data_IF_643671265870
#
_entry.id   IF_643671265870
#
_cell.length_a   1.000
_cell.length_b   1.000
_cell.length_c   1.000
_cell.angle_alpha   90.00
_cell.angle_beta   90.00
_cell.angle_gamma   90.00
#
_symmetry.space_group_name_H-M   'P 1'
#
loop_
_entity.id
_entity.type
_entity.pdbx_description
1 polymer ?
#
# COMPACT_ATOMS: atom_id res chain seq x y z
N UNK A 1 53.83 -7.36 -51.93
CA UNK A 1 52.40 -7.58 -51.41
C UNK A 1 51.76 -7.29 -50.20
N UNK A 2 51.13 -6.18 -49.51
CA UNK A 2 51.24 -5.26 -48.73
C UNK A 2 49.85 -6.21 -47.87
N UNK A 3 49.78 -6.87 -47.08
CA UNK A 3 49.13 -6.90 -46.09
C UNK A 3 48.95 -6.13 -44.75
N UNK A 4 47.47 -5.18 -44.64
CA UNK A 4 47.46 -4.39 -43.48
C UNK A 4 47.54 -4.95 -41.69
N UNK A 5 47.66 -3.74 -41.00
CA UNK A 5 47.69 -4.65 -39.46
C UNK A 5 46.64 -3.80 -39.09
N UNK A 6 45.57 -4.96 -38.78
CA UNK A 6 44.54 -4.70 -37.94
C UNK A 6 44.48 -4.53 -36.50
N UNK A 7 44.38 -3.21 -35.74
CA UNK A 7 44.48 -2.99 -35.07
C UNK A 7 43.34 -3.47 -34.10
N UNK A 8 43.41 -4.20 -32.88
CA UNK A 8 42.21 -4.51 -32.15
C UNK A 8 41.58 -3.34 -31.17
N UNK A 9 40.92 -2.44 -31.61
CA UNK A 9 40.39 -1.99 -30.50
C UNK A 9 39.61 -2.16 -29.19
N UNK A 10 40.38 -2.61 -28.18
CA UNK A 10 39.40 -3.05 -26.85
C UNK A 10 38.66 -1.42 -26.60
N UNK A 11 37.40 -1.96 -26.92
CA UNK A 11 36.65 -0.78 -26.26
C UNK A 11 36.18 -1.75 -24.94
N UNK A 12 37.24 -1.18 -23.60
CA UNK A 12 36.39 -1.52 -21.57
C UNK A 12 34.84 -0.94 -22.17
N UNK A 13 34.20 -1.60 -22.27
CA UNK A 13 32.91 -1.64 -22.16
C UNK A 13 32.69 -1.41 -20.42
N UNK A 14 32.61 -0.70 -19.91
CA UNK A 14 32.08 -0.17 -18.36
C UNK A 14 30.55 -1.19 -18.72
N UNK A 15 30.74 -2.31 -18.18
CA UNK A 15 29.65 -3.04 -17.60
C UNK A 15 28.99 -1.62 -16.58
N UNK A 16 28.15 -1.17 -16.62
CA UNK A 16 27.14 -0.88 -15.15
C UNK A 16 26.69 -2.02 -14.90
N UNK A 17 27.58 -2.49 -13.80
CA UNK A 17 26.49 -3.57 -13.00
C UNK A 17 25.01 -2.40 -12.82
N UNK A 18 23.95 -3.22 -12.78
CA UNK A 18 23.04 -2.50 -11.69
C UNK A 18 23.22 -2.46 -10.35
N UNK A 19 23.53 -0.95 -10.10
CA UNK A 19 23.18 -0.93 -8.60
C UNK A 19 21.90 -1.79 -8.02
N UNK A 20 22.27 -2.68 -7.30
CA UNK A 20 21.22 -3.31 -6.45
C UNK A 20 20.09 -2.65 -5.64
N UNK A 21 19.08 -2.54 -6.57
CA UNK A 21 17.80 -1.28 -5.67
C UNK A 21 18.04 -1.78 -4.30
N UNK A 22 18.07 -0.69 -3.53
CA UNK A 22 18.63 -0.48 -1.88
C UNK A 22 17.04 -0.97 -1.92
N UNK A 23 16.97 -2.01 -0.97
CA UNK A 23 15.66 -2.70 -0.20
C UNK A 23 14.81 -1.92 0.30
N UNK A 24 13.80 -1.94 0.29
CA UNK A 24 12.54 -1.29 0.88
C UNK A 24 13.18 -1.34 2.18
N UNK A 25 13.15 -0.34 3.46
CA UNK A 25 13.15 -0.62 4.79
C UNK A 25 11.81 0.11 5.39
N UNK A 26 11.48 0.17 6.42
CA UNK A 26 10.72 0.57 7.24
C UNK A 26 11.06 1.82 7.59
N UNK A 27 10.41 2.89 7.41
CA UNK A 27 11.23 4.92 7.99
C UNK A 27 10.51 4.90 9.34
N UNK A 28 9.51 5.04 9.02
CA UNK A 28 8.90 5.80 10.50
C UNK A 28 7.08 5.47 10.72
N UNK A 29 6.14 5.78 11.16
CA UNK A 29 4.97 5.50 11.82
C UNK A 29 4.74 7.17 10.89
N UNK A 30 3.49 7.09 10.22
CA UNK A 30 2.77 8.84 9.77
C UNK A 30 1.84 8.76 11.57
N UNK A 31 1.64 10.28 11.62
CA UNK A 31 0.97 10.52 12.62
C UNK A 31 0.94 10.29 14.11
N UNK A 32 0.68 10.65 15.37
CA UNK A 32 0.72 10.73 16.54
C UNK A 32 -0.28 9.86 17.12
N UNK A 33 -0.14 9.77 18.20
CA UNK A 33 -1.27 8.98 19.35
C UNK A 33 -2.39 9.20 19.45
N UNK A 34 -3.42 8.60 18.54
CA UNK A 34 -4.73 8.83 18.60
C UNK A 34 -5.04 9.55 17.21
N UNK A 35 -4.43 10.27 16.46
CA UNK A 35 -4.34 10.91 14.72
C UNK A 35 -4.99 10.10 14.29
N UNK A 36 -5.06 8.45 14.47
CA UNK A 36 -5.42 8.22 13.30
C UNK A 36 -6.41 7.24 13.40
N UNK A 37 -7.58 6.45 13.25
CA UNK A 37 -8.51 5.63 14.08
C UNK A 37 -8.89 4.99 12.83
N UNK A 38 -8.79 3.57 12.60
CA UNK A 38 -8.93 2.04 12.22
C UNK A 38 -8.48 3.18 10.59
N UNK A 39 -7.27 3.91 10.07
CA UNK A 39 -7.25 4.27 8.63
C UNK A 39 -7.55 2.87 7.98
N UNK A 40 -8.56 3.42 6.63
CA UNK A 40 -8.33 2.54 5.58
C UNK A 40 -7.86 2.52 4.60
N UNK A 41 -7.58 3.82 4.01
CA UNK A 41 -7.11 4.06 3.02
C UNK A 41 -6.32 5.14 2.89
N UNK A 42 -5.20 5.79 2.08
CA UNK A 42 -4.48 6.80 1.95
C UNK A 42 -4.11 7.00 0.28
N UNK A 43 -4.01 8.55 0.42
CA UNK A 43 -3.17 8.80 -0.61
C UNK A 43 -2.72 10.50 -0.86
N UNK A 44 -1.83 10.45 -1.70
CA UNK A 44 -0.96 12.26 -1.48
C UNK A 44 -1.63 13.09 -2.69
N UNK A 45 -1.51 14.05 -2.13
CA UNK A 45 -1.99 15.41 -3.10
C UNK A 45 -0.79 16.07 -3.44
N UNK A 46 -1.13 17.20 -4.73
CA UNK A 46 0.03 17.83 -5.20
C UNK A 46 0.97 18.43 -4.71
N UNK A 47 0.68 18.82 -3.30
CA UNK A 47 1.60 19.50 -2.00
C UNK A 47 2.50 18.05 -0.99
N UNK A 48 1.85 17.27 -1.91
CA UNK A 48 3.00 16.30 -0.86
C UNK A 48 1.96 15.90 0.66
N UNK A 49 0.99 16.50 0.99
CA UNK A 49 -0.25 16.20 2.11
C UNK A 49 -0.72 15.11 1.89
N UNK A 50 -0.53 14.19 3.12
CA UNK A 50 -1.03 12.75 3.06
C UNK A 50 -2.48 13.02 3.64
N UNK A 51 -3.18 12.17 2.72
CA UNK A 51 -4.57 12.27 3.06
C UNK A 51 -5.13 10.69 3.06
N UNK A 52 -5.79 10.64 4.81
CA UNK A 52 -6.17 9.22 5.21
C UNK A 52 -7.38 9.20 5.66
N UNK A 53 -8.35 8.29 5.55
CA UNK A 53 -9.34 7.97 5.58
C UNK A 53 -9.42 7.23 7.02
N UNK A 54 -10.79 7.00 7.54
CA UNK A 54 -10.65 6.96 9.17
C UNK A 54 -12.20 6.00 9.12
N UNK A 55 -12.37 4.92 8.66
CA UNK A 55 -13.72 4.14 8.50
C UNK A 55 -14.61 3.89 9.72
N UNK A 56 -14.22 3.71 10.91
CA UNK A 56 -14.85 3.72 12.64
C UNK A 56 -13.67 3.81 13.86
N UNK A 57 -13.69 4.52 14.58
CA UNK A 57 -13.52 4.51 16.42
C UNK A 57 -14.54 4.21 17.26
N UNK A 58 -14.17 4.08 18.27
CA UNK A 58 -15.09 3.72 19.38
C UNK A 58 -16.22 5.08 19.81
N UNK A 59 -15.38 6.20 19.32
CA UNK A 59 -16.16 7.47 19.88
C UNK A 59 -16.84 8.44 18.80
N UNK A 60 -17.07 8.26 17.50
CA UNK A 60 -17.13 8.22 16.37
C UNK A 60 -16.47 9.89 15.82
N UNK A 61 -14.84 9.42 15.81
CA UNK A 61 -13.94 10.49 14.79
C UNK A 61 -14.13 10.00 14.01
N UNK A 62 -14.66 9.35 13.07
CA UNK A 62 -14.17 8.93 11.69
C UNK A 62 -14.39 10.41 10.49
N UNK A 63 -13.59 10.28 9.47
CA UNK A 63 -13.58 11.13 8.70
C UNK A 63 -12.40 11.11 8.40
N UNK A 64 -11.83 12.08 7.75
CA UNK A 64 -10.29 12.09 6.78
C UNK A 64 -9.54 13.37 7.62
N UNK A 65 -8.40 12.25 7.72
CA UNK A 65 -7.25 12.95 8.62
C UNK A 65 -6.22 13.56 7.10
N UNK A 66 -5.92 14.76 7.40
CA UNK A 66 -4.91 15.44 6.33
C UNK A 66 -3.54 15.30 7.23
N UNK A 67 -1.80 14.87 6.64
CA UNK A 67 -1.07 15.62 7.27
C UNK A 67 0.16 15.83 6.29
N UNK A 68 0.75 16.55 7.02
CA UNK A 68 2.12 17.30 6.29
C UNK A 68 2.59 15.90 5.82
N UNK A 69 4.10 16.39 4.65
CA UNK A 69 5.17 15.43 4.10
C UNK A 69 5.81 14.75 5.13
N UNK A 70 6.06 15.38 6.59
CA UNK A 70 6.78 15.01 7.31
C UNK A 70 5.95 13.68 8.66
N UNK A 71 4.64 14.08 8.23
CA UNK A 71 3.88 13.53 9.06
C UNK A 71 2.97 13.61 10.14
N UNK A 72 3.10 15.31 10.35
CA UNK A 72 2.04 15.93 11.28
C UNK A 72 1.13 15.74 10.55
N UNK A 73 -0.18 15.56 11.69
CA UNK A 73 -1.70 15.95 11.80
C UNK A 73 -1.41 17.67 10.75
N UNK A 74 -2.51 17.77 10.41
CA UNK A 74 -2.58 19.00 9.72
C UNK A 74 -4.10 19.61 10.02
N UNK A 75 -4.72 18.77 9.75
CA UNK A 75 -6.42 18.73 10.11
C UNK A 75 -7.15 17.67 10.02
N UNK A 76 -8.33 17.35 10.49
CA UNK A 76 -9.06 16.38 10.42
C UNK A 76 -10.21 17.05 10.16
N UNK A 77 -11.08 16.57 8.97
CA UNK A 77 -12.83 16.79 8.34
C UNK A 77 -13.57 15.66 8.40
N UNK A 78 -15.20 15.96 8.39
CA UNK A 78 -16.08 15.05 8.31
C UNK A 78 -16.52 14.05 9.86
N UNK A 79 -17.38 14.12 9.96
CA UNK A 79 -18.24 13.43 11.36
C UNK A 79 -19.25 11.97 11.02
N UNK A 80 -19.62 11.87 11.81
CA UNK A 80 -20.90 10.06 11.78
C UNK A 80 -21.92 10.94 11.24
N UNK A 81 -22.38 10.27 10.26
CA UNK A 81 -23.97 11.07 9.78
C UNK A 81 -24.15 11.09 8.52
N UNK A 82 -25.77 12.00 7.96
CA UNK A 82 -25.42 12.15 6.26
C UNK A 82 -25.48 13.32 5.87
N UNK A 83 -25.52 14.00 6.57
CA UNK A 83 -25.33 15.77 5.98
C UNK A 83 -24.30 15.90 4.87
N UNK A 84 -24.10 17.27 4.10
CA UNK A 84 -23.09 17.80 3.54
C UNK A 84 -21.94 17.64 4.55
N UNK A 85 -20.63 16.65 4.28
CA UNK A 85 -19.40 16.77 4.65
C UNK A 85 -19.42 15.95 5.94
N UNK A 86 -20.58 14.95 5.96
CA UNK A 86 -20.34 13.74 7.15
C UNK A 86 -20.19 12.75 5.88
N UNK A 87 -19.78 11.55 7.03
CA UNK A 87 -19.57 10.11 6.33
C UNK A 87 -20.55 9.09 7.32
N UNK A 88 -20.39 8.10 6.76
CA UNK A 88 -20.97 6.92 7.36
C UNK A 88 -19.46 5.63 7.50
N UNK A 89 -19.08 5.48 6.10
CA UNK A 89 -18.07 4.75 6.40
C UNK A 89 -17.04 5.10 5.02
N UNK A 90 -15.90 6.04 5.52
CA UNK A 90 -15.05 6.40 4.34
C UNK A 90 -14.46 5.73 4.25
N UNK A 91 -14.29 4.96 3.10
CA UNK A 91 -13.29 3.79 2.52
C UNK A 91 -11.96 4.53 1.66
N UNK A 92 -12.45 4.37 0.38
CA UNK A 92 -11.05 4.88 -0.87
C UNK A 92 -11.25 6.02 -0.46
N UNK A 93 -9.87 6.38 -0.95
CA UNK A 93 -9.67 7.91 -1.18
C UNK A 93 -8.73 8.25 -2.42
N UNK A 94 -9.26 9.15 -2.86
CA UNK A 94 -8.61 9.76 -4.07
C UNK A 94 -8.30 11.15 -4.47
N UNK A 95 -7.16 12.02 -5.50
CA UNK A 95 -7.01 12.89 -5.56
C UNK A 95 -7.15 13.54 -6.73
N UNK A 96 -8.01 14.47 -7.21
CA UNK A 96 -7.63 14.76 -8.94
C UNK A 96 -6.47 16.17 -9.07
N UNK A 97 -6.79 16.18 -10.13
CA UNK A 97 -5.77 17.30 -10.83
C UNK A 97 -5.75 19.00 -10.08
N UNK A 98 -6.67 18.85 -9.36
CA UNK A 98 -7.30 20.43 -8.49
C UNK A 98 -7.23 20.00 -7.45
N UNK A 99 -6.57 18.70 -6.84
CA UNK A 99 -6.67 18.57 -5.21
C UNK A 99 -7.70 18.91 -4.51
N UNK A 100 -9.22 18.43 -5.14
CA UNK A 100 -10.04 17.98 -4.73
C UNK A 100 -9.80 16.15 -4.04
N UNK A 101 -10.50 16.16 -3.13
CA UNK A 101 -10.42 14.86 -2.43
C UNK A 101 -11.54 14.04 -2.56
N UNK A 102 -11.81 12.76 -3.20
CA UNK A 102 -12.42 12.31 -3.84
C UNK A 102 -12.86 11.08 -2.90
N UNK A 103 -13.70 11.01 -1.93
CA UNK A 103 -13.96 9.96 -0.66
C UNK A 103 -15.42 8.80 -1.27
N UNK A 104 -14.64 7.24 -1.23
CA UNK A 104 -16.22 6.74 -1.63
C UNK A 104 -16.88 6.48 -0.11
N UNK A 105 -17.92 6.59 0.26
CA UNK A 105 -19.07 6.76 1.11
C UNK A 105 -19.41 5.28 1.21
N UNK A 106 -19.00 4.06 1.53
CA UNK A 106 -19.69 2.51 1.38
C UNK A 106 -20.58 3.00 2.11
N UNK A 107 -20.87 3.03 3.54
CA UNK A 107 -22.31 2.67 3.59
C UNK A 107 -23.31 3.81 3.30
N UNK A 108 -23.22 5.24 2.70
CA UNK A 108 -23.78 5.50 1.87
C UNK A 108 -24.08 5.24 0.47
N UNK A 109 -23.41 4.46 0.45
CA UNK A 109 -23.73 3.74 -1.04
C UNK A 109 -23.26 5.10 -2.40
N UNK A 110 -21.95 5.85 -1.94
CA UNK A 110 -21.90 7.18 -2.79
C UNK A 110 -20.60 7.76 -2.95
N UNK A 111 -19.90 8.54 -3.56
CA UNK A 111 -19.06 9.14 -3.59
C UNK A 111 -18.94 10.87 -3.33
N UNK A 112 -18.29 11.18 -2.35
CA UNK A 112 -18.17 12.51 -1.87
C UNK A 112 -16.93 12.93 -2.36
N UNK A 113 -17.32 14.47 -3.04
CA UNK A 113 -16.33 15.24 -3.39
C UNK A 113 -15.78 16.50 -2.48
N UNK A 114 -14.58 16.76 -1.83
CA UNK A 114 -14.30 18.03 -1.01
C UNK A 114 -13.33 18.46 -1.59
N UNK A 115 -13.12 20.21 -1.06
CA UNK A 115 -12.24 20.77 -1.52
C UNK A 115 -10.94 20.31 -1.04
N UNK A 116 -9.64 21.02 -1.29
CA UNK A 116 -8.67 20.89 -0.51
C UNK A 116 -8.85 20.94 1.20
N UNK A 117 -9.39 21.25 1.80
CA UNK A 117 -9.78 21.83 2.86
C UNK A 117 -10.89 21.26 3.75
N UNK A 118 -11.15 20.56 2.52
CA UNK A 118 -11.95 18.77 3.32
C UNK A 118 -13.96 19.82 3.38
N UNK A 119 -13.92 21.13 3.01
CA UNK A 119 -15.20 21.37 2.70
C UNK A 119 -15.78 20.51 1.36
N UNK A 120 -16.96 20.09 1.55
CA UNK A 120 -17.95 19.75 0.69
C UNK A 120 -18.72 19.97 -0.27
N UNK A 121 -18.52 19.92 -1.31
CA UNK A 121 -18.59 20.15 -2.68
C UNK A 121 -19.77 19.62 -3.51
N UNK A 122 -20.01 18.19 -3.68
CA UNK A 122 -20.72 17.38 -4.50
C UNK A 122 -21.03 16.01 -3.55
N UNK A 123 -22.04 15.59 -3.76
CA UNK A 123 -22.16 13.34 -3.56
C UNK A 123 -22.81 13.15 -4.52
N UNK A 124 -22.40 11.91 -5.21
CA UNK A 124 -23.20 11.25 -6.16
C UNK A 124 -22.87 9.69 -6.70
N UNK A 125 -23.75 8.95 -6.81
CA UNK A 125 -24.48 7.85 -6.55
C UNK A 125 -25.41 7.75 -6.27
N UNK A 126 -25.67 6.67 -5.29
CA UNK A 126 -26.53 6.18 -4.42
C UNK A 126 -27.25 4.65 -4.52
N UNK A 127 -27.83 4.11 -3.58
CA UNK A 127 -27.97 2.83 -3.77
C UNK A 127 -28.40 2.13 -5.13
N UNK A 128 -27.93 1.11 -5.57
CA UNK A 128 -28.49 0.37 -6.53
C UNK A 128 -27.87 -0.23 -7.39
N UNK A 129 -28.19 -1.17 -8.61
CA UNK A 129 -27.84 -1.74 -9.93
C UNK A 129 -27.67 -0.67 -10.91
N UNK A 130 -28.40 -0.13 -11.20
CA UNK A 130 -28.36 0.79 -12.60
C UNK A 130 -27.34 1.64 -12.54
N UNK A 131 -26.96 2.14 -14.39
CA UNK A 131 -25.50 2.59 -14.56
C UNK A 131 -25.73 4.11 -13.07
N UNK A 132 -24.65 5.10 -12.99
CA UNK A 132 -24.88 5.42 -11.78
C UNK A 132 -24.68 5.52 -10.56
N UNK A 133 -25.73 4.01 -10.17
CA UNK A 133 -25.90 3.83 -8.93
C UNK A 133 -25.06 2.98 -8.57
N UNK A 134 -24.60 2.89 -7.06
CA UNK A 134 -23.20 2.08 -6.25
C UNK A 134 -23.92 1.37 -5.36
N UNK A 135 -23.21 0.46 -4.93
CA UNK A 135 -23.80 -0.53 -3.66
C UNK A 135 -22.33 -0.71 -3.08
N UNK A 136 -22.29 -0.14 -1.78
CA UNK A 136 -21.41 -0.14 -1.27
C UNK A 136 -19.70 -0.37 -1.42
N UNK A 137 -19.09 0.93 -2.29
CA UNK A 137 -18.36 1.57 -2.92
C UNK A 137 -17.08 1.21 -1.78
N UNK A 138 -15.64 0.79 -2.51
CA UNK A 138 -14.34 0.86 -1.43
C UNK A 138 -13.78 1.52 -1.67
N UNK A 139 -12.77 0.81 -3.01
CA UNK A 139 -11.91 2.06 -3.68
C UNK A 139 -12.60 2.65 -4.65
N UNK A 140 -11.61 3.95 -4.59
CA UNK A 140 -12.05 4.66 -5.59
C UNK A 140 -10.49 5.62 -6.18
N UNK A 141 -10.74 6.05 -7.70
CA UNK A 141 -9.16 5.89 -7.94
C UNK A 141 -9.71 7.29 -9.17
N UNK A 142 -8.32 8.21 -9.85
CA UNK A 142 -8.59 9.70 -10.55
C UNK A 142 -8.05 8.90 -11.80
N UNK A 143 -8.14 9.48 -13.33
CA UNK A 143 -7.01 9.23 -14.11
C UNK A 143 -6.53 10.41 -14.40
N UNK A 144 -5.71 10.98 -15.47
CA UNK A 144 -5.35 12.10 -16.16
C UNK A 144 -6.23 12.52 -16.77
N UNK A 145 -7.21 12.60 -17.10
CA UNK A 145 -8.73 13.24 -17.62
C UNK A 145 -9.85 13.83 -16.02
N UNK A 146 -9.18 13.90 -14.63
CA UNK A 146 -10.23 13.77 -14.09
C UNK A 146 -11.64 12.67 -13.88
N UNK A 147 -10.92 11.48 -14.50
CA UNK A 147 -12.49 11.15 -14.49
C UNK A 147 -12.09 10.07 -13.24
N UNK A 148 -13.62 9.89 -12.37
CA UNK A 148 -13.80 9.34 -11.13
C UNK A 148 -14.17 7.99 -11.76
N UNK A 149 -13.03 6.74 -11.16
CA UNK A 149 -13.16 5.26 -10.96
C UNK A 149 -13.57 4.70 -10.43
N UNK A 150 -14.74 4.18 -10.07
CA UNK A 150 -14.94 3.57 -8.21
C UNK A 150 -15.03 2.04 -9.09
N UNK A 151 -14.86 1.22 -7.72
CA UNK A 151 -15.11 -0.32 -7.26
C UNK A 151 -16.34 -0.08 -6.65
N UNK A 152 -17.47 -0.42 -7.12
CA UNK A 152 -18.20 -0.72 -6.82
C UNK A 152 -18.87 -2.31 -6.64
N UNK A 153 -18.57 -2.47 -5.28
CA UNK A 153 -17.67 -3.83 -4.55
C UNK A 153 -19.01 -4.78 -4.21
N UNK A 154 -20.26 -4.43 -4.08
CA UNK A 154 -21.19 -5.00 -3.86
C UNK A 154 -22.38 -5.25 -5.67
N UNK A 155 -21.80 -4.34 -6.08
CA UNK A 155 -22.24 -4.58 -7.70
C UNK A 155 -21.24 -5.59 -8.50
N UNK A 156 -20.07 -6.14 -8.01
CA UNK A 156 -19.25 -6.79 -8.31
C UNK A 156 -18.60 -5.85 -9.76
N UNK A 157 -18.61 -4.97 -9.65
CA UNK A 157 -18.09 -3.81 -11.43
C UNK A 157 -17.34 -2.61 -10.71
N UNK A 158 -16.77 -2.41 -12.03
CA UNK A 158 -15.96 -0.82 -11.74
C UNK A 158 -16.40 -0.09 -12.79
N UNK A 159 -17.01 1.02 -12.54
CA UNK A 159 -17.73 2.16 -13.05
C UNK A 159 -17.06 3.23 -13.52
N UNK A 160 -17.01 3.62 -13.96
CA UNK A 160 -16.55 5.41 -14.40
C UNK A 160 -16.98 6.71 -14.55
N UNK A 161 -17.08 8.25 -13.89
CA UNK A 161 -17.96 9.27 -13.99
C UNK A 161 -16.75 10.10 -14.62
N UNK A 162 -17.34 10.91 -15.00
CA UNK A 162 -16.82 12.55 -15.38
C UNK A 162 -16.38 13.09 -13.97
N UNK A 163 -15.55 14.14 -14.00
CA UNK A 163 -15.22 14.86 -12.52
C UNK A 163 -16.06 15.73 -12.08
N UNK A 164 -17.18 15.23 -13.05
CA UNK A 164 -18.56 16.01 -12.06
C UNK A 164 -20.02 14.81 -12.13
N UNK A 165 -19.40 14.36 -11.96
CA UNK A 165 -20.09 12.88 -11.08
C UNK A 165 -21.02 12.40 -12.14
N UNK A 166 -20.86 12.69 -13.39
CA UNK A 166 -22.17 11.82 -14.07
C UNK A 166 -21.14 10.32 -14.65
N UNK A 167 -22.22 9.20 -14.93
CA UNK A 167 -21.90 8.08 -15.38
C UNK A 167 -21.33 8.14 -16.95
N UNK A 168 -20.33 7.38 -17.22
CA UNK A 168 -19.23 7.61 -18.42
C UNK A 168 -19.72 6.23 -18.94
N UNK A 169 -19.27 5.62 -17.99
CA UNK A 169 -19.31 3.93 -18.51
C UNK A 169 -18.89 3.09 -17.61
N UNK A 170 -18.86 1.42 -17.41
CA UNK A 170 -19.02 0.39 -16.98
C UNK A 170 -17.73 0.02 -17.41
N UNK A 171 -16.84 -1.43 -16.78
CA UNK A 171 -15.97 -1.80 -17.05
C UNK A 171 -16.77 -3.29 -17.36
N UNK A 172 -16.68 -4.43 -18.15
CA UNK A 172 -17.19 -5.32 -18.21
C UNK A 172 -16.21 -6.74 -18.99
N UNK A 173 -15.87 -7.46 -18.09
CA UNK A 173 -14.78 -8.78 -18.44
C UNK A 173 -15.54 -9.35 -19.78
N UNK A 174 -14.29 -9.51 -20.75
CA UNK A 174 -14.85 -9.87 -21.93
C UNK A 174 -14.66 -11.73 -21.52
N UNK A 175 -15.73 -12.42 -21.95
CA UNK A 175 -15.73 -13.74 -21.85
C UNK A 175 -16.23 -14.93 -20.74
N UNK A 176 -17.52 -15.34 -21.29
CA UNK A 176 -18.01 -16.84 -20.48
C UNK A 176 -18.08 -16.52 -18.93
N UNK A 177 -19.24 -17.47 -18.46
CA UNK A 177 -19.65 -17.46 -17.20
C UNK A 177 -18.37 -17.78 -16.14
N UNK A 178 -17.26 -17.81 -16.18
CA UNK A 178 -16.34 -18.07 -15.55
C UNK A 178 -15.59 -16.91 -14.98
N UNK A 179 -15.33 -15.94 -15.53
CA UNK A 179 -14.79 -14.55 -15.49
C UNK A 179 -15.69 -13.20 -14.99
N UNK A 180 -16.26 -13.74 -14.13
CA UNK A 180 -17.26 -12.03 -13.48
C UNK A 180 -16.17 -11.69 -11.88
N UNK A 181 -15.63 -10.50 -11.97
CA UNK A 181 -15.30 -10.16 -11.22
C UNK A 181 -16.07 -10.19 -9.27
N UNK A 182 -15.59 -10.59 -8.68
CA UNK A 182 -16.31 -10.73 -7.38
C UNK A 182 -15.63 -10.20 -6.46
N UNK A 183 -15.96 -9.46 -5.93
CA UNK A 183 -15.63 -8.49 -4.42
C UNK A 183 -14.35 -7.94 -4.97
N UNK A 184 -14.82 -6.70 -6.08
CA UNK A 184 -14.20 -5.78 -6.22
C UNK A 184 -13.35 -4.84 -5.50
N UNK A 185 -12.38 -4.95 -4.82
CA UNK A 185 -12.18 -4.29 -3.30
C UNK A 185 -11.49 -3.05 -3.77
N UNK A 186 -10.65 -2.68 -4.67
CA UNK A 186 -9.94 -1.25 -5.00
C UNK A 186 -9.77 -1.06 -6.67
N UNK A 187 -9.50 -0.10 -6.97
CA UNK A 187 -9.30 0.61 -8.43
C UNK A 187 -7.39 1.25 -7.97
N UNK A 188 -7.13 1.58 -8.94
CA UNK A 188 -5.56 2.54 -9.48
C UNK A 188 -5.71 2.52 -10.89
N UNK A 189 -4.99 3.75 -11.34
CA UNK A 189 -4.54 4.38 -12.70
C UNK A 189 -3.06 4.19 -13.02
N UNK A 190 -2.43 3.83 -13.63
CA UNK A 190 -0.98 4.20 -14.37
C UNK A 190 -1.03 5.38 -15.31
N UNK A 191 0.36 5.22 -15.29
CA UNK A 191 0.89 6.98 -16.44
C UNK A 191 0.00 6.75 -17.88
N UNK A 192 -0.08 5.87 -18.24
CA UNK A 192 -1.11 5.23 -19.61
C UNK A 192 -2.62 5.52 -18.91
N UNK A 193 -3.17 5.73 -18.04
CA UNK A 193 -4.53 5.82 -17.80
C UNK A 193 -5.09 4.58 -17.91
N UNK A 194 -4.53 3.02 -17.99
CA UNK A 194 -4.45 1.81 -17.74
C UNK A 194 -5.21 1.60 -16.71
N UNK A 195 -6.58 1.05 -16.19
CA UNK A 195 -7.07 0.70 -14.91
C UNK A 195 -6.94 -0.75 -14.16
N UNK A 196 -5.94 -0.61 -13.49
CA UNK A 196 -5.58 -1.55 -12.29
C UNK A 196 -6.74 -2.18 -11.57
N UNK A 197 -7.67 -3.42 -11.57
CA UNK A 197 -8.45 -3.79 -10.30
C UNK A 197 -8.23 -4.73 -9.43
N UNK A 198 -8.26 -4.69 -8.38
CA UNK A 198 -8.49 -5.51 -7.32
C UNK A 198 -9.98 -6.04 -7.18
N UNK A 199 -9.50 -7.63 -8.09
CA UNK A 199 -10.29 -8.83 -7.83
C UNK A 199 -10.24 -9.69 -6.90
N UNK A 200 -10.87 -9.36 -5.48
CA UNK A 200 -10.42 -9.79 -4.52
C UNK A 200 -10.26 -11.02 -4.19
N UNK A 201 -11.70 -11.53 -4.26
CA UNK A 201 -12.29 -12.92 -3.99
C UNK A 201 -11.69 -14.14 -4.91
N UNK A 202 -11.46 -13.56 -6.11
CA UNK A 202 -11.05 -14.23 -7.14
C UNK A 202 -9.13 -14.25 -7.01
N UNK A 203 -8.75 -13.39 -5.78
CA UNK A 203 -7.08 -13.65 -5.71
C UNK A 203 -6.30 -13.05 -6.71
N UNK A 204 -7.16 -11.69 -7.75
CA UNK A 204 -5.87 -11.68 -8.76
C UNK A 204 -5.74 -9.78 -9.42
N UNK A 205 -5.30 -9.53 -10.10
CA UNK A 205 -5.67 -8.22 -10.64
C UNK A 205 -6.35 -8.07 -12.11
N UNK A 206 -7.57 -7.74 -12.50
CA UNK A 206 -7.76 -7.39 -13.50
C UNK A 206 -7.17 -5.96 -14.17
N UNK A 207 -6.76 -5.89 -15.67
CA UNK A 207 -5.67 -4.66 -15.94
C UNK A 207 -6.92 -4.11 -17.54
N UNK A 208 -7.70 -2.80 -17.57
CA UNK A 208 -8.17 -2.56 -18.51
C UNK A 208 -7.23 -1.36 -19.10
N UNK A 209 -7.21 -1.46 -20.42
CA UNK A 209 -6.38 -0.32 -20.95
C UNK A 209 -7.60 1.24 -20.76
N UNK A 210 -7.22 2.42 -21.00
CA UNK A 210 -7.77 3.63 -20.87
C UNK A 210 -9.41 3.69 -21.89
N UNK A 211 -9.79 2.83 -22.63
CA UNK A 211 -11.16 2.94 -23.78
C UNK A 211 -11.69 1.80 -22.46
N UNK A 212 -11.36 1.48 -21.05
CA UNK A 212 -11.91 0.20 -20.45
C UNK A 212 -12.28 -1.38 -21.21
N UNK A 213 -11.49 -1.64 -22.08
CA UNK A 213 -11.10 -3.41 -22.54
C UNK A 213 -10.21 -4.04 -21.66
N UNK A 214 -10.56 -4.85 -21.70
CA UNK A 214 -9.44 -5.55 -20.72
C UNK A 214 -8.14 -5.92 -21.62
N UNK A 215 -7.38 -5.86 -20.85
CA UNK A 215 -6.33 -6.17 -21.42
C UNK A 215 -5.29 -7.67 -20.60
N UNK A 216 -5.68 -8.07 -19.30
CA UNK A 216 -5.04 -9.17 -19.20
C UNK A 216 -5.32 -9.43 -17.69
N UNK A 217 -5.02 -10.29 -16.88
CA UNK A 217 -5.40 -10.63 -15.18
C UNK A 217 -4.23 -11.03 -14.98
N UNK A 218 -3.80 -10.59 -13.99
CA UNK A 218 -2.18 -11.32 -12.93
C UNK A 218 -2.97 -11.75 -11.30
N UNK A 219 -2.08 -12.83 -11.53
CA UNK A 219 -1.40 -13.10 -10.18
C UNK A 219 -2.78 -14.66 -10.25
N UNK A 220 -2.99 -15.30 -8.71
CA UNK A 220 -3.82 -16.38 -8.48
C UNK A 220 -3.64 -16.93 -7.17
N UNK A 221 -4.53 -16.93 -6.79
CA UNK A 221 -4.38 -17.82 -4.79
C UNK A 221 -3.25 -18.56 -4.90
N UNK A 222 -2.53 -17.81 -3.56
CA UNK A 222 -0.83 -18.41 -3.45
C UNK A 222 -0.19 -17.03 -2.53
N UNK A 223 0.69 -17.62 -2.17
CA UNK A 223 1.81 -17.45 -1.31
C UNK A 223 3.43 -17.00 -2.11
N UNK A 224 3.27 -17.30 -3.52
CA UNK A 224 4.35 -17.01 -4.08
C UNK A 224 4.34 -15.73 -4.50
N UNK A 225 5.41 -15.09 -5.71
CA UNK A 225 6.16 -14.10 -6.26
C UNK A 225 4.48 -14.06 -7.01
N UNK A 226 3.76 -13.01 -6.97
CA UNK A 226 2.53 -12.32 -7.72
C UNK A 226 1.41 -13.10 -7.55
N UNK A 227 1.14 -13.94 -6.43
CA UNK A 227 0.05 -14.93 -5.88
C UNK A 227 -0.10 -14.17 -4.85
N UNK A 228 -1.63 -14.07 -4.79
CA UNK A 228 -2.58 -13.18 -4.09
C UNK A 228 -3.39 -14.28 -3.01
N UNK A 229 -3.74 -14.08 -2.08
CA UNK A 229 -4.77 -14.09 -0.88
C UNK A 229 -5.37 -12.94 -0.16
N UNK A 230 -6.40 -12.78 -1.04
CA UNK A 230 -7.38 -11.93 -0.94
C UNK A 230 -6.66 -10.21 -0.80
N UNK A 231 -6.60 -9.92 -2.02
CA UNK A 231 -5.46 -8.12 -2.06
C UNK A 231 -6.99 -7.36 -2.08
N UNK A 232 -6.43 -6.36 -1.24
CA UNK A 232 -7.49 -5.33 -0.64
C UNK A 232 -7.00 -4.43 -1.73
N UNK A 233 -6.12 -3.74 -0.93
CA UNK A 233 -5.90 -2.05 -2.06
C UNK A 233 -4.47 -1.81 -2.89
N UNK A 234 -5.14 -1.36 -3.83
CA UNK A 234 -3.92 -1.17 -4.63
C UNK A 234 -3.51 0.63 -5.16
N UNK A 235 -1.81 0.70 -5.33
CA UNK A 235 -2.02 2.34 -5.96
C UNK A 235 -0.74 1.48 -6.90
N UNK A 236 -0.96 2.91 -7.83
CA UNK A 236 0.28 3.10 -8.80
C UNK A 236 1.82 3.91 -8.41
N UNK A 237 2.57 3.84 -8.36
CA UNK A 237 3.47 4.97 -8.11
C UNK A 237 4.02 5.81 -9.49
N UNK A 238 5.07 6.58 -9.07
CA UNK A 238 5.39 7.67 -10.19
C UNK A 238 6.52 6.81 -11.30
N UNK A 239 6.76 5.68 -10.90
CA UNK A 239 7.44 5.04 -11.98
C UNK A 239 6.65 3.82 -12.53
N UNK A 240 5.12 3.34 -12.46
CA UNK A 240 4.77 2.65 -12.97
C UNK A 240 4.60 1.67 -12.15
N UNK A 241 5.21 1.67 -11.30
CA UNK A 241 5.39 0.41 -10.79
C UNK A 241 3.88 0.06 -9.50
N UNK A 242 3.19 -1.09 -9.64
CA UNK A 242 1.74 -1.45 -8.88
C UNK A 242 2.25 -1.85 -7.79
N UNK A 243 1.98 -1.73 -6.10
CA UNK A 243 1.79 -2.30 -5.14
C UNK A 243 0.56 -2.19 -4.71
N UNK A 244 0.47 -3.57 -4.32
CA UNK A 244 -0.53 -4.44 -3.60
C UNK A 244 -0.44 -4.79 -2.37
N UNK A 245 -1.60 -4.69 -1.42
CA UNK A 245 -1.97 -5.05 -0.48
C UNK A 245 -2.21 -6.33 -0.54
N UNK A 246 -1.26 -7.82 -0.33
CA UNK A 246 -1.54 -8.88 -0.37
C UNK A 246 -2.05 -9.26 1.22
N UNK A 247 -3.55 -8.67 1.54
CA UNK A 247 -3.62 -8.85 2.96
C UNK A 247 -3.49 -9.88 3.70
N UNK A 248 -4.45 -10.87 3.46
CA UNK A 248 -4.12 -12.36 4.23
C UNK A 248 -2.73 -13.52 4.04
N UNK A 249 -1.75 -12.80 3.57
CA UNK A 249 -0.38 -12.90 3.19
C UNK A 249 0.43 -12.01 4.51
N UNK A 250 -0.48 -11.10 4.48
CA UNK A 250 0.49 -10.07 5.53
C UNK A 250 1.98 -9.41 4.98
N UNK A 251 1.33 -9.22 3.79
CA UNK A 251 2.30 -8.53 3.19
C UNK A 251 2.15 -7.13 1.57
N UNK A 252 3.31 -6.42 1.08
CA UNK A 252 2.77 -5.43 0.33
C UNK A 252 3.75 -6.80 -0.75
N UNK A 253 3.05 -6.80 -1.79
CA UNK A 253 3.66 -6.45 -3.17
C UNK A 253 4.01 -5.73 -4.34
N UNK A 254 5.03 -5.33 -5.08
CA UNK A 254 5.67 -4.36 -5.77
C UNK A 254 5.21 -5.09 -7.25
N UNK A 255 4.85 -4.97 -8.29
CA UNK A 255 4.91 -5.08 -9.70
C UNK A 255 5.40 -4.26 -10.44
N UNK A 256 6.01 -4.59 -11.81
CA UNK A 256 6.28 -3.42 -12.70
C UNK A 256 4.52 -3.20 -13.20
N UNK A 257 5.02 -2.09 -14.15
CA UNK A 257 3.96 -2.10 -15.25
C UNK A 257 3.48 -3.37 -16.37
N UNK A 258 3.65 -4.66 -16.38
CA UNK A 258 3.33 -5.16 -16.96
C UNK A 258 3.03 -6.38 -15.99
N UNK A 259 3.00 -6.59 -14.65
CA UNK A 259 2.28 -7.04 -13.88
C UNK A 259 3.43 -8.31 -13.21
N UNK A 260 4.78 -8.08 -13.47
CA UNK A 260 5.95 -8.87 -12.95
C UNK A 260 6.55 -8.78 -11.66
N UNK A 261 6.58 -9.76 -11.27
CA UNK A 261 6.43 -9.54 -9.41
C UNK A 261 8.08 -8.44 -9.50
N UNK A 262 8.42 -7.76 -8.80
CA UNK A 262 9.53 -6.56 -8.41
C UNK A 262 9.86 -7.47 -7.14
N UNK A 263 9.47 -7.18 -6.21
CA UNK A 263 9.94 -7.32 -4.61
C UNK A 263 8.82 -7.47 -3.39
N UNK A 264 8.62 -7.97 -2.39
CA UNK A 264 7.75 -8.08 -1.39
C UNK A 264 8.19 -7.52 0.27
N UNK A 265 7.84 -7.04 0.82
CA UNK A 265 8.09 -6.71 2.24
C UNK A 265 6.63 -6.83 3.32
N UNK A 266 7.26 -6.83 4.11
CA UNK A 266 6.18 -6.97 5.37
C UNK A 266 6.09 -8.22 5.69
N UNK A 267 5.45 -8.55 7.10
CA UNK A 267 5.19 -9.75 7.64
C UNK A 267 4.09 -9.36 8.97
N UNK A 268 3.57 -10.86 9.01
CA UNK A 268 2.62 -10.76 10.14
C UNK A 268 2.94 -10.29 11.43
N UNK A 269 2.51 -9.14 12.23
CA UNK A 269 2.56 -8.64 13.57
C UNK A 269 1.88 -7.10 13.95
N UNK A 270 2.61 -7.11 15.07
CA UNK A 270 1.88 -5.77 15.85
C UNK A 270 2.90 -4.54 15.20
N UNK A 271 4.72 -5.13 15.69
CA UNK A 271 5.28 -4.54 15.60
C UNK A 271 5.62 -3.68 14.82
N UNK A 272 6.40 -2.31 14.22
CA UNK A 272 6.72 -1.20 13.45
C UNK A 272 7.70 -2.35 11.95
N UNK A 273 7.39 -2.40 10.95
CA UNK A 273 7.20 -3.03 10.05
C UNK A 273 6.48 -4.55 9.60
N UNK A 274 6.22 -4.63 10.28
CA UNK A 274 4.52 -5.83 10.47
C UNK A 274 3.16 -5.16 10.47
N UNK A 275 2.48 -6.23 8.91
CA UNK A 275 1.12 -5.98 9.43
C UNK A 275 0.18 -7.08 10.05
N UNK A 276 -0.57 -6.42 10.12
CA UNK A 276 -2.13 -7.32 10.43
C UNK A 276 -3.34 -7.31 9.64
N UNK A 277 -4.21 -5.90 9.26
CA UNK A 277 -4.75 -6.22 8.49
C UNK A 277 -4.28 -4.70 7.08
N UNK A 278 -3.76 -5.10 6.51
CA UNK A 278 -3.41 -3.75 5.52
C UNK A 278 -4.57 -3.71 4.47
N UNK A 279 -4.79 -2.01 3.95
CA UNK A 279 -5.61 -2.32 3.15
C UNK A 279 -5.38 -1.04 2.19
N UNK A 280 -5.13 0.43 2.13
CA UNK A 280 -4.99 1.50 1.29
C UNK A 280 -3.45 1.42 0.69
N UNK A 281 -2.92 1.32 -0.30
CA UNK A 281 -1.37 1.97 -0.37
C UNK A 281 -1.35 3.08 -1.73
N UNK A 282 -0.27 3.95 -1.08
CA UNK A 282 -0.10 4.54 -2.42
C UNK A 282 1.66 5.21 -2.31
N UNK A 283 2.17 5.75 -3.10
CA UNK A 283 3.57 6.47 -2.94
C UNK A 283 3.22 7.98 -2.31
N UNK A 284 4.23 8.29 -2.08
CA UNK A 284 4.40 9.86 -1.85
C UNK A 284 5.29 10.30 -2.63
N UNK A 285 5.51 11.61 -2.89
CA UNK A 285 6.15 12.72 -4.10
C UNK A 285 7.58 12.23 -3.84
N UNK A 286 8.12 11.71 -3.22
CA UNK A 286 9.48 11.35 -3.19
C UNK A 286 9.79 9.71 -3.21
N UNK A 287 8.52 9.14 -3.91
CA UNK A 287 8.97 7.45 -4.20
C UNK A 287 8.51 6.23 -2.98
N UNK A 288 8.59 7.11 -1.60
CA UNK A 288 8.65 6.07 -0.15
C UNK A 288 7.12 5.77 -0.52
N UNK A 289 6.15 4.31 0.47
CA UNK A 289 5.39 4.06 -0.20
C UNK A 289 4.84 3.67 1.23
N UNK A 290 3.46 4.28 1.41
CA UNK A 290 2.87 4.46 2.42
C UNK A 290 1.69 3.27 2.68
N UNK A 291 1.59 2.97 3.54
CA UNK A 291 1.06 1.66 3.83
C UNK A 291 -0.52 1.72 4.90
N UNK A 292 -1.62 1.85 4.79
CA UNK A 292 -2.42 2.06 5.83
C UNK A 292 -2.63 0.20 6.14
N UNK A 293 -2.56 -0.02 7.50
CA UNK A 293 -2.50 -1.51 8.54
C UNK A 293 -3.89 -0.45 9.83
N UNK A 294 -4.72 -0.91 9.28
CA UNK A 294 -6.26 -0.79 9.78
C UNK A 294 -6.20 -1.29 11.45
N UNK A 295 -5.66 -2.62 11.62
CA UNK A 295 -5.99 -3.49 13.25
C UNK A 295 -5.03 -2.84 13.66
N UNK A 296 -3.45 -2.41 12.91
CA UNK A 296 -2.47 -1.86 14.41
C UNK A 296 -2.75 -0.56 13.98
N UNK A 297 -3.88 0.33 13.64
CA UNK A 297 -4.02 1.43 14.09
C UNK A 297 -3.35 2.75 13.76
N UNK A 298 -1.76 2.19 12.21
CA UNK A 298 -1.08 2.79 11.72
C UNK A 298 -1.05 2.64 10.44
N UNK A 299 -0.42 4.26 10.02
CA UNK A 299 0.21 4.19 8.42
C UNK A 299 1.49 4.18 8.69
N UNK A 300 2.04 3.74 8.51
CA UNK A 300 3.56 3.16 7.85
C UNK A 300 4.26 3.56 6.77
N UNK A 301 5.28 4.26 6.42
CA UNK A 301 6.07 4.76 5.50
C UNK A 301 7.43 3.78 5.19
N UNK A 302 7.45 3.42 3.84
CA UNK A 302 8.75 2.44 3.44
C UNK A 302 9.43 3.01 2.48
N UNK A 303 10.62 3.09 2.51
CA UNK A 303 11.30 3.81 1.57
C UNK A 303 13.13 3.27 1.51
N UNK A 304 14.25 3.47 0.71
CA UNK A 304 15.42 3.18 0.68
C UNK A 304 16.05 3.63 1.78
N UNK A 305 16.89 3.00 2.52
CA UNK A 305 17.17 3.21 3.72
C UNK A 305 18.58 4.36 4.21
N UNK A 306 18.40 5.42 3.18
CA UNK A 306 18.80 6.69 3.03
C UNK A 306 18.68 8.00 3.85
N UNK A 307 17.67 7.89 4.10
CA UNK A 307 16.82 8.75 5.28
C UNK A 307 16.68 8.36 6.87
N UNK A 308 17.45 7.49 7.54
CA UNK A 308 17.88 7.29 9.14
C UNK A 308 18.52 8.94 9.19
N UNK A 309 17.30 10.04 9.29
CA UNK A 309 18.12 11.07 10.74
C UNK A 309 18.41 10.17 11.33
N UNK A 310 19.41 10.40 12.44
CA UNK A 310 20.43 9.96 13.35
C UNK A 310 19.68 10.23 14.21
N UNK A 311 19.22 9.42 15.73
CA UNK A 311 18.98 9.64 16.77
C UNK A 311 19.92 10.84 17.28
N UNK A 312 18.84 11.37 17.84
CA UNK A 312 20.10 12.54 18.84
C UNK A 312 20.58 12.02 20.02
N UNK A 313 22.09 12.19 19.31
CA UNK A 313 23.28 11.65 20.54
C UNK A 313 23.12 11.70 21.94
N UNK A 314 22.72 11.06 22.97
CA UNK A 314 22.77 10.86 24.10
C UNK A 314 23.92 10.46 24.83
N UNK A 315 24.58 11.91 25.10
CA UNK A 315 25.30 11.75 25.83
C UNK A 315 25.95 10.33 27.12
N UNK A 316 26.45 9.46 26.85
CA UNK A 316 26.48 8.27 27.92
C UNK A 316 28.14 8.87 28.72
N UNK A 317 27.60 9.38 29.80
CA UNK A 317 28.82 9.44 30.57
C UNK A 317 29.20 8.52 31.22
N UNK A 318 30.59 7.78 31.14
CA UNK A 318 31.17 6.15 31.74
C UNK A 318 30.77 6.01 33.03
N UNK A 319 30.51 5.03 33.67
CA UNK A 319 30.89 4.46 35.01
C UNK A 319 31.61 3.39 34.70
N UNK A 320 32.12 2.39 35.67
CA UNK A 320 33.07 1.72 35.45
C UNK A 320 32.82 0.19 35.06
N UNK A 321 33.41 -0.32 33.76
CA UNK A 321 33.65 -1.82 33.67
C UNK A 321 33.72 -2.80 34.48
N UNK A 322 32.70 -3.98 34.77
CA UNK A 322 33.15 -4.82 35.30
C UNK A 322 32.69 -6.28 34.08
N UNK A 323 33.13 -7.07 33.90
CA UNK A 323 33.04 -8.56 33.54
C UNK A 323 32.13 -8.72 32.27
N UNK A 324 33.07 -9.01 31.54
CA UNK A 324 33.02 -10.07 29.97
C UNK A 324 32.24 -10.58 29.10
N UNK A 325 30.70 -9.91 29.19
CA UNK A 325 29.67 -10.96 28.67
C UNK A 325 30.61 -10.46 26.91
N UNK A 326 30.67 -12.20 26.45
CA UNK A 326 30.72 -12.14 25.58
C UNK A 326 29.85 -11.91 24.49
N UNK A 327 29.82 -10.74 23.46
CA UNK A 327 28.94 -9.65 22.73
C UNK A 327 28.10 -10.80 22.18
N UNK A 328 26.82 -11.37 22.04
CA UNK A 328 26.07 -12.10 21.17
C UNK A 328 25.83 -11.12 20.13
N UNK A 329 25.95 -11.32 18.89
CA UNK A 329 25.65 -10.90 17.94
C UNK A 329 24.39 -10.20 17.60
N UNK A 330 24.35 -8.53 17.31
CA UNK A 330 22.69 -7.91 17.56
C UNK A 330 22.05 -9.07 16.69
N UNK A 331 22.19 -9.41 15.59
CA UNK A 331 21.30 -10.35 14.91
C UNK A 331 20.66 -11.30 15.14
N UNK A 332 21.51 -12.07 15.79
CA UNK A 332 20.91 -13.29 17.19
C UNK A 332 19.72 -12.49 18.06
N UNK A 333 20.05 -11.93 18.91
CA UNK A 333 19.18 -11.10 19.89
C UNK A 333 17.44 -10.66 18.97
N UNK A 334 18.12 -10.16 17.85
CA UNK A 334 16.91 -9.74 16.77
C UNK A 334 15.92 -10.73 16.77
N UNK A 335 16.56 -11.89 16.02
CA UNK A 335 15.83 -13.08 15.94
C UNK A 335 15.05 -14.26 16.95
N UNK A 336 15.06 -13.73 17.99
CA UNK A 336 14.84 -14.69 19.17
C UNK A 336 14.57 -14.41 20.30
N UNK A 337 13.57 -13.88 19.91
CA UNK A 337 12.80 -12.76 21.10
C UNK A 337 12.26 -14.01 21.85
N UNK A 338 12.01 -15.41 21.29
CA UNK A 338 11.22 -16.01 22.57
C UNK A 338 11.88 -16.37 23.80
N UNK A 339 13.40 -16.50 23.42
CA UNK A 339 13.85 -16.56 24.84
C UNK A 339 13.74 -15.61 25.89
N UNK A 340 14.13 -14.08 24.89
CA UNK A 340 13.93 -12.86 26.00
C UNK A 340 12.56 -12.78 26.50
N UNK A 341 11.90 -13.27 26.04
CA UNK A 341 9.94 -13.24 26.94
C UNK A 341 10.32 -14.24 27.47
N UNK A 342 10.91 -14.98 27.87
CA UNK A 342 11.04 -16.14 28.62
C UNK A 342 9.98 -17.33 28.42
N UNK A 343 10.24 -17.50 26.76
CA UNK A 343 9.25 -18.48 26.66
C UNK A 343 9.50 -20.06 26.38
N UNK A 344 11.06 -19.95 26.71
CA UNK A 344 11.42 -21.37 26.28
C UNK A 344 12.49 -21.34 27.44
N UNK A 345 13.19 -22.27 27.82
CA UNK A 345 14.67 -22.58 28.52
C UNK A 345 15.42 -22.12 27.74
N UNK A 346 16.58 -21.75 28.85
CA UNK A 346 17.79 -21.82 27.98
C UNK A 346 18.50 -23.15 27.72
N UNK A 347 18.48 -24.38 28.18
CA UNK A 347 18.48 -25.63 27.77
C UNK A 347 17.55 -25.96 26.50
N UNK A 348 16.28 -25.37 26.38
CA UNK A 348 15.73 -25.72 25.20
C UNK A 348 16.08 -24.43 23.73
N UNK A 349 16.73 -23.45 24.24
CA UNK A 349 17.40 -22.50 23.06
C UNK A 349 18.63 -23.60 22.35
N UNK A 350 19.30 -23.92 23.44
CA UNK A 350 20.56 -24.48 23.19
C UNK A 350 20.24 -25.61 21.98
N UNK A 351 19.40 -26.60 22.72
CA UNK A 351 19.25 -27.16 21.75
C UNK A 351 18.26 -27.61 20.88
N UNK A 352 17.56 -26.34 20.01
CA UNK A 352 16.89 -25.45 18.91
C UNK A 352 18.45 -25.32 17.99
N UNK A 353 19.28 -24.49 18.54
CA UNK A 353 20.66 -24.19 17.95
C UNK A 353 21.22 -25.14 17.67
N UNK A 354 21.50 -26.29 18.23
CA UNK A 354 22.19 -27.49 18.14
C UNK A 354 21.65 -27.88 17.10
N UNK A 355 20.61 -28.42 17.22
CA UNK A 355 19.17 -28.92 16.27
C UNK A 355 19.55 -28.55 14.41
N UNK A 356 19.43 -26.98 14.66
CA UNK A 356 20.05 -26.24 13.42
C UNK A 356 20.78 -26.56 12.38
N UNK A 357 21.56 -26.63 13.24
CA UNK A 357 23.72 -26.97 13.19
C UNK A 357 23.37 -28.11 13.09
N UNK A 358 22.89 -29.13 13.48
CA UNK A 358 22.84 -30.46 12.72
C UNK A 358 22.01 -30.96 11.37
N UNK A 359 21.42 -29.98 11.39
CA UNK A 359 20.54 -29.74 9.99
C UNK A 359 20.89 -28.90 8.69
N UNK A 360 22.07 -28.75 9.07
CA UNK A 360 22.59 -27.32 8.01
C UNK A 360 22.28 -26.19 7.86
N UNK A 361 20.79 -26.07 8.86
CA UNK A 361 20.66 -24.78 8.64
C UNK A 361 21.04 -23.47 8.38
N UNK A 362 21.92 -23.40 9.72
CA UNK A 362 22.87 -22.73 10.49
C UNK A 362 23.98 -23.31 10.32
N UNK A 363 25.19 -22.44 9.78
CA UNK A 363 26.84 -22.88 10.19
C UNK A 363 27.29 -21.41 10.52
N UNK A 364 27.75 -21.56 12.22
CA UNK A 364 28.42 -21.36 12.98
C UNK A 364 29.64 -20.93 13.15
N UNK A 365 30.24 -19.95 13.06
CA UNK A 365 32.02 -19.44 13.08
C UNK A 365 32.67 -19.27 13.92
#
# INVERSE_FOLDING_TARGET
MKFPLIAAVFVLGCVLVPTQAEALDFAKNIGGQNDLMLPYDVEVDSQGRIIVTNVMGVNSDMGVSIFDPSGNLLETFGSFGTAPGEFKSPTGVAIDSKDRIIVADKQMNSIRIHDKSGEHIKTFGGIGSEDGQLRSPFGVATDSQDRIIVADTNNNRVQIFDSEGNFVQKLVDVGSDENYMNYVADVATDSQDRIWVVDAQNNRLVIYDKEGKFVKTVGRQGGGDAEFYFPQGIGVDKDDRVLVSDQLNYRVQILDSEGNFIETFGYQGNDDGRFMVITGITSDLAGNILVADQSNNKLSQWGSASSQIDPPSQQIEAGPEDTEVKKIPDWINNTMQWYLDGVISEDEMISAIQFLVKEGIIILD
#
